data_IF_219838742915
#
_entry.id   IF_219838742915
#
_cell.length_a   1.000
_cell.length_b   1.000
_cell.length_c   1.000
_cell.angle_alpha   90.00
_cell.angle_beta   90.00
_cell.angle_gamma   90.00
#
_symmetry.space_group_name_H-M   'P 1'
#
loop_
_entity.id
_entity.type
_entity.pdbx_description
1 polymer ?
#
# COMPACT_ATOMS: atom_id res chain seq x y z
N UNK A 1 -6.18 32.53 18.32
CA UNK A 1 -6.30 32.90 19.69
C UNK A 1 -6.34 34.33 20.70
N UNK A 2 -6.60 35.33 20.10
CA UNK A 2 -6.31 37.02 20.18
C UNK A 2 -7.76 37.35 19.97
N UNK A 3 -8.85 36.94 19.60
CA UNK A 3 -10.31 37.07 19.34
C UNK A 3 -11.00 37.39 20.98
N UNK A 4 -11.25 35.95 21.26
CA UNK A 4 -11.92 35.51 22.55
C UNK A 4 -11.48 35.87 23.39
N UNK A 5 -10.30 36.65 24.13
CA UNK A 5 -9.59 37.40 25.55
C UNK A 5 -11.01 38.52 25.70
N UNK A 6 -10.98 39.31 24.46
CA UNK A 6 -11.88 40.58 24.39
C UNK A 6 -13.73 40.51 25.22
N UNK A 7 -14.15 39.33 24.92
CA UNK A 7 -15.43 39.62 25.18
C UNK A 7 -15.65 38.67 26.26
N UNK A 8 -14.87 38.43 27.42
CA UNK A 8 -14.41 37.74 28.33
C UNK A 8 -14.32 38.98 29.56
N UNK A 9 -13.26 39.89 29.14
CA UNK A 9 -12.73 41.33 29.97
C UNK A 9 -13.97 42.19 29.96
N UNK A 10 -14.54 42.00 28.98
CA UNK A 10 -16.10 43.35 28.80
C UNK A 10 -17.20 42.99 29.92
N UNK A 11 -17.66 41.79 30.27
CA UNK A 11 -18.66 41.48 31.25
C UNK A 11 -18.01 41.73 32.40
N UNK A 12 -16.42 41.73 32.94
CA UNK A 12 -15.94 41.61 34.52
C UNK A 12 -15.90 43.40 34.37
N UNK A 13 -15.75 44.28 33.82
CA UNK A 13 -15.67 45.64 34.03
C UNK A 13 -17.22 46.40 34.04
N UNK A 14 -18.12 45.73 34.09
CA UNK A 14 -19.73 46.64 34.21
C UNK A 14 -20.43 45.99 35.29
N UNK A 15 -19.59 45.33 36.42
CA UNK A 15 -20.75 44.75 37.36
C UNK A 15 -20.10 45.37 38.47
N UNK A 16 -20.11 46.96 38.19
CA UNK A 16 -19.72 48.33 39.52
C UNK A 16 -21.02 48.78 39.19
N UNK A 17 -22.33 47.64 38.88
CA UNK A 17 -23.41 48.00 40.12
C UNK A 17 -23.61 47.34 41.38
N UNK A 18 -24.13 48.12 42.16
CA UNK A 18 -24.52 47.82 43.96
C UNK A 18 -24.85 46.37 44.22
N UNK A 19 -24.77 45.53 43.94
CA UNK A 19 -24.80 44.39 44.51
C UNK A 19 -24.42 43.95 45.60
N UNK A 20 -25.17 43.12 46.16
CA UNK A 20 -24.98 42.87 47.98
C UNK A 20 -23.72 41.41 47.55
N UNK A 21 -23.46 41.59 48.80
CA UNK A 21 -21.99 40.62 48.61
C UNK A 21 -22.47 39.32 48.64
N UNK A 22 -23.51 38.74 48.69
CA UNK A 22 -24.16 37.22 48.55
C UNK A 22 -24.43 37.35 47.20
N UNK A 23 -25.23 37.92 46.52
CA UNK A 23 -25.48 37.88 45.14
C UNK A 23 -24.24 37.74 44.21
N UNK A 24 -23.38 38.73 44.24
CA UNK A 24 -21.79 38.59 43.74
C UNK A 24 -21.31 37.05 44.12
N UNK A 25 -21.88 36.25 44.75
CA UNK A 25 -21.07 34.89 44.96
C UNK A 25 -22.10 33.89 44.29
N UNK A 26 -23.01 34.42 44.23
CA UNK A 26 -24.14 33.10 43.16
C UNK A 26 -23.72 33.59 41.86
N UNK A 27 -23.74 34.91 41.08
CA UNK A 27 -23.16 35.17 39.84
C UNK A 27 -21.83 34.77 39.18
N UNK A 28 -20.75 34.59 40.44
CA UNK A 28 -19.07 34.23 40.48
C UNK A 28 -19.83 32.98 40.04
N UNK A 29 -20.38 31.59 40.79
CA UNK A 29 -20.46 30.53 41.03
C UNK A 29 -21.01 29.95 39.51
N UNK A 30 -21.70 30.79 39.34
CA UNK A 30 -22.76 30.46 37.39
C UNK A 30 -21.91 30.69 36.55
N UNK A 31 -21.03 31.60 36.84
CA UNK A 31 -20.47 32.10 35.63
C UNK A 31 -19.13 30.69 35.29
N UNK A 32 -18.47 30.67 36.87
CA UNK A 32 -17.48 29.24 36.64
C UNK A 32 -18.14 28.08 36.02
N UNK A 33 -19.37 27.67 36.59
CA UNK A 33 -19.97 26.80 35.58
C UNK A 33 -19.97 26.95 34.09
N UNK A 34 -20.86 27.73 34.13
CA UNK A 34 -20.54 28.34 32.54
C UNK A 34 -19.27 27.98 31.60
N UNK A 35 -18.46 28.66 32.46
CA UNK A 35 -16.79 28.95 31.66
C UNK A 35 -16.44 27.28 32.06
N UNK A 36 -16.53 26.09 32.70
CA UNK A 36 -16.09 24.99 32.46
C UNK A 36 -17.53 23.98 31.55
N UNK A 37 -18.75 24.37 31.35
CA UNK A 37 -19.18 23.80 30.63
C UNK A 37 -18.78 24.13 28.56
N UNK A 38 -18.47 25.76 28.72
CA UNK A 38 -17.61 25.90 27.48
C UNK A 38 -16.61 25.62 27.06
N UNK A 39 -15.45 25.47 28.18
CA UNK A 39 -14.56 24.75 28.06
C UNK A 39 -14.36 23.70 27.45
N UNK A 40 -15.50 22.37 27.83
CA UNK A 40 -15.78 21.55 27.84
C UNK A 40 -16.26 21.11 26.92
N UNK A 41 -17.18 21.71 26.02
CA UNK A 41 -17.34 21.66 24.75
C UNK A 41 -16.59 21.84 23.77
N UNK A 42 -15.56 22.85 23.97
CA UNK A 42 -14.56 23.00 22.82
C UNK A 42 -13.45 21.84 22.88
N UNK A 43 -13.36 21.41 24.19
CA UNK A 43 -12.07 20.33 24.32
C UNK A 43 -12.88 19.52 23.29
N UNK A 44 -14.74 18.68 23.79
CA UNK A 44 -15.24 17.71 22.77
C UNK A 44 -14.48 18.15 21.25
N UNK A 45 -14.61 19.47 21.26
CA UNK A 45 -15.19 19.60 19.23
C UNK A 45 -13.39 19.43 18.76
N UNK A 46 -12.46 19.86 19.38
CA UNK A 46 -11.08 19.94 19.22
C UNK A 46 -10.62 18.45 18.94
N UNK A 47 -11.06 17.24 19.78
CA UNK A 47 -11.26 16.09 20.08
C UNK A 47 -11.30 15.54 18.29
N UNK A 48 -12.89 15.99 18.03
CA UNK A 48 -13.26 15.51 16.83
C UNK A 48 -12.52 16.18 15.78
N UNK A 49 -12.60 17.37 15.54
CA UNK A 49 -11.40 17.77 14.40
C UNK A 49 -10.00 17.37 14.10
N UNK A 50 -9.03 16.96 15.43
CA UNK A 50 -7.50 16.31 15.44
C UNK A 50 -8.21 14.76 14.71
N UNK A 51 -9.23 14.27 15.14
CA UNK A 51 -9.43 12.81 14.06
C UNK A 51 -10.03 12.89 12.87
N UNK A 52 -10.43 14.28 12.43
CA UNK A 52 -11.22 14.34 11.20
C UNK A 52 -9.65 14.79 10.43
N UNK A 53 -8.84 15.33 10.97
CA UNK A 53 -7.32 15.85 10.12
C UNK A 53 -6.33 14.53 10.04
N UNK A 54 -6.38 13.87 11.07
CA UNK A 54 -5.91 12.43 11.33
C UNK A 54 -6.30 11.50 10.21
N UNK A 55 -7.71 11.33 9.90
CA UNK A 55 -7.84 10.61 8.71
C UNK A 55 -8.00 11.12 7.28
N UNK A 56 -8.07 12.50 7.10
CA UNK A 56 -7.56 13.39 5.80
C UNK A 56 -6.36 13.27 5.24
N UNK A 57 -5.18 12.76 6.57
CA UNK A 57 -3.78 13.05 6.15
C UNK A 57 -3.34 11.32 5.76
N UNK A 58 -4.51 10.26 6.31
CA UNK A 58 -3.99 8.73 5.71
C UNK A 58 -5.07 8.28 5.13
N UNK A 59 -5.92 9.31 4.62
CA UNK A 59 -6.62 8.46 3.78
C UNK A 59 -6.27 9.56 2.27
N UNK A 60 -5.17 9.55 1.74
CA UNK A 60 -4.93 10.08 0.60
C UNK A 60 -4.19 9.22 -0.23
N UNK A 61 -5.62 9.18 -1.44
CA UNK A 61 -5.14 8.79 -2.44
C UNK A 61 -3.63 8.83 -3.12
N UNK A 62 -2.85 7.97 -3.25
CA UNK A 62 -1.40 8.29 -3.95
C UNK A 62 -1.38 7.80 -5.40
N UNK A 63 -1.80 8.84 -6.31
CA UNK A 63 -0.96 8.74 -7.85
C UNK A 63 -0.13 7.75 -7.59
N UNK A 64 -0.01 6.95 -8.78
CA UNK A 64 1.06 6.24 -9.25
C UNK A 64 1.22 6.19 -10.80
N UNK A 65 2.17 6.14 -11.15
CA UNK A 65 2.47 6.19 -12.61
C UNK A 65 2.61 5.38 -13.30
N UNK A 66 2.66 4.20 -13.81
CA UNK A 66 3.26 3.11 -14.64
C UNK A 66 3.92 3.48 -15.82
N UNK A 67 4.34 2.85 -16.16
CA UNK A 67 5.53 3.52 -17.52
C UNK A 67 4.73 2.46 -18.62
N UNK A 68 5.65 2.80 -19.73
CA UNK A 68 4.64 1.94 -20.96
C UNK A 68 5.18 0.34 -21.26
N UNK A 69 6.09 -0.09 -20.75
CA UNK A 69 6.83 -1.39 -20.99
C UNK A 69 6.83 -2.07 -18.92
N UNK A 70 6.39 -1.12 -18.30
CA UNK A 70 6.36 -2.29 -16.89
C UNK A 70 4.37 -2.08 -16.95
N UNK A 71 4.32 -3.43 -15.54
CA UNK A 71 3.01 -3.52 -14.85
C UNK A 71 3.08 -3.67 -13.64
N UNK A 72 2.89 -3.45 -12.89
CA UNK A 72 2.56 -2.94 -11.23
C UNK A 72 1.51 -4.06 -10.48
N UNK A 73 1.89 -5.06 -9.45
CA UNK A 73 1.17 -6.31 -9.39
C UNK A 73 0.62 -5.60 -7.97
N UNK A 74 -0.55 -5.18 -7.72
CA UNK A 74 -0.82 -4.91 -6.32
C UNK A 74 -1.55 -5.78 -5.66
N UNK A 75 -1.35 -5.83 -4.09
CA UNK A 75 -2.13 -6.41 -3.23
C UNK A 75 -2.59 -5.96 -2.34
N UNK A 76 -3.87 -6.00 -1.73
CA UNK A 76 -5.23 -5.87 -0.71
C UNK A 76 -5.65 -6.67 0.17
N UNK A 77 -4.42 -6.26 1.62
CA UNK A 77 -4.69 -7.00 2.72
C UNK A 77 -4.18 -8.73 2.59
N UNK A 78 -3.19 -8.81 1.65
CA UNK A 78 -2.06 -9.76 1.39
C UNK A 78 -3.01 -10.86 0.17
N UNK A 79 -3.88 -10.22 -0.34
CA UNK A 79 -4.56 -10.97 -1.66
C UNK A 79 -4.00 -10.32 -3.13
N UNK A 80 -4.03 -11.35 -4.06
CA UNK A 80 -3.74 -10.34 -4.83
C UNK A 80 -5.25 -9.30 -5.73
N UNK A 81 -4.91 -8.40 -6.09
CA UNK A 81 -6.15 -7.68 -6.44
C UNK A 81 -6.25 -7.41 -8.04
N UNK A 82 -5.54 -6.94 -8.14
CA UNK A 82 -5.03 -6.22 -9.95
C UNK A 82 -3.74 -6.03 -10.59
N UNK A 83 -3.45 -6.29 -11.64
CA UNK A 83 -2.18 -5.48 -12.18
C UNK A 83 -2.55 -4.44 -12.82
N UNK A 84 -1.88 -3.23 -12.32
CA UNK A 84 -1.83 -2.15 -12.96
C UNK A 84 -0.97 -1.59 -14.29
N UNK A 85 -1.55 -1.83 -15.45
CA UNK A 85 -0.97 -1.32 -16.59
C UNK A 85 -0.59 -0.21 -17.11
N UNK A 86 0.16 0.02 -18.24
CA UNK A 86 0.49 1.43 -18.47
C UNK A 86 -0.02 2.64 -17.92
N UNK A 87 -0.01 3.76 -17.45
CA UNK A 87 -1.12 4.94 -16.98
C UNK A 87 -0.96 5.04 -15.72
N UNK A 88 -1.71 6.18 -15.54
CA UNK A 88 -2.02 6.84 -14.17
C UNK A 88 -3.04 6.45 -13.65
N UNK A 89 -2.17 5.48 -12.48
CA UNK A 89 -3.35 5.05 -11.14
C UNK A 89 -3.29 5.37 -10.01
N UNK A 90 -4.77 5.19 -9.44
CA UNK A 90 -5.05 5.73 -7.83
C UNK A 90 -4.84 4.60 -7.23
N UNK A 91 -3.74 4.69 -5.96
CA UNK A 91 -4.03 3.31 -4.75
C UNK A 91 -4.60 3.98 -3.42
N UNK A 92 -4.29 3.48 -2.73
CA UNK A 92 -4.62 3.89 -1.04
C UNK A 92 -3.51 2.89 -0.26
N UNK A 93 -2.52 4.02 0.22
CA UNK A 93 -1.54 3.78 0.84
C UNK A 93 -1.54 2.82 1.87
N UNK A 94 -3.09 2.48 2.86
CA UNK A 94 -2.89 1.70 4.18
C UNK A 94 -3.37 0.91 3.48
N UNK A 95 -4.06 0.12 2.49
CA UNK A 95 -4.67 -1.44 2.11
C UNK A 95 -4.24 -1.43 1.00
N UNK A 96 -3.27 -1.20 -0.32
CA UNK A 96 -2.76 -1.24 -1.50
C UNK A 96 -1.17 -1.27 -1.07
N UNK A 97 -0.80 -2.65 -1.27
CA UNK A 97 0.53 -2.60 -1.63
C UNK A 97 0.96 -2.91 -3.00
N UNK A 98 2.55 -2.62 -3.27
CA UNK A 98 3.28 -2.77 -4.32
C UNK A 98 3.52 -3.92 -4.30
N UNK A 99 3.22 -5.49 -4.77
CA UNK A 99 4.09 -6.52 -4.31
C UNK A 99 5.44 -6.70 -5.43
N UNK A 100 5.25 -6.50 -6.76
CA UNK A 100 6.11 -6.56 -8.05
C UNK A 100 5.64 -5.62 -9.13
N UNK A 101 6.67 -5.31 -9.55
CA UNK A 101 7.15 -4.75 -11.01
C UNK A 101 7.73 -5.71 -11.76
N UNK A 102 6.56 -6.06 -12.99
CA UNK A 102 7.27 -7.01 -13.89
C UNK A 102 7.72 -5.98 -15.18
N UNK A 103 8.39 -6.52 -15.97
CA UNK A 103 9.09 -5.86 -17.26
C UNK A 103 8.36 -6.34 -18.38
N UNK A 104 7.12 -5.46 -19.04
CA UNK A 104 6.45 -6.34 -20.61
C UNK A 104 7.62 -6.11 -21.45
N UNK A 105 8.87 -6.14 -21.63
CA UNK A 105 10.09 -6.39 -22.51
C UNK A 105 9.59 -7.59 -23.06
N UNK A 106 10.34 -7.86 -24.23
CA UNK A 106 10.40 -9.05 -24.53
C UNK A 106 12.13 -9.63 -24.43
N UNK A 107 12.00 -10.79 -23.53
CA UNK A 107 13.10 -10.96 -22.71
C UNK A 107 13.73 -12.29 -23.77
N UNK A 108 14.90 -11.73 -24.14
CA UNK A 108 15.66 -12.85 -24.88
C UNK A 108 16.25 -13.70 -24.17
N UNK A 109 16.24 -15.21 -23.80
CA UNK A 109 17.04 -16.52 -23.43
C UNK A 109 17.79 -17.00 -24.68
N UNK A 110 19.45 -16.61 -24.33
CA UNK A 110 20.33 -17.10 -24.68
C UNK A 110 20.23 -18.78 -24.39
N UNK A 111 19.84 -19.70 -25.11
CA UNK A 111 20.44 -21.23 -25.14
C UNK A 111 21.30 -21.43 -25.29
N UNK A 112 22.39 -21.56 -24.02
CA UNK A 112 24.11 -22.39 -24.45
C UNK A 112 23.69 -23.65 -24.92
N UNK A 113 23.68 -23.92 -25.87
CA UNK A 113 23.78 -25.59 -26.14
C UNK A 113 25.08 -26.60 -25.19
N UNK A 114 25.04 -26.63 -23.90
CA UNK A 114 25.35 -27.48 -23.34
C UNK A 114 25.09 -28.89 -23.88
N UNK A 115 26.02 -29.53 -24.21
CA UNK A 115 26.67 -30.69 -24.88
C UNK A 115 26.08 -31.86 -23.86
N UNK A 116 25.15 -31.98 -23.17
CA UNK A 116 25.23 -33.16 -21.66
C UNK A 116 25.05 -34.24 -22.37
N UNK A 117 25.61 -35.19 -22.56
CA UNK A 117 25.68 -36.89 -22.47
C UNK A 117 26.00 -37.55 -20.93
N UNK A 118 24.45 -37.35 -20.41
CA UNK A 118 23.81 -38.47 -19.89
C UNK A 118 22.70 -39.00 -19.61
N UNK A 119 22.21 -40.73 -19.59
CA UNK A 119 20.82 -40.95 -19.43
C UNK A 119 20.77 -40.45 -17.69
N UNK A 120 19.52 -40.61 -17.54
CA UNK A 120 18.77 -40.72 -15.95
C UNK A 120 18.45 -39.72 -15.51
N UNK A 121 17.58 -38.79 -15.31
CA UNK A 121 16.96 -38.97 -14.07
C UNK A 121 15.19 -38.17 -15.11
N UNK A 122 14.53 -39.33 -14.25
CA UNK A 122 12.89 -38.42 -14.59
C UNK A 122 12.43 -37.78 -13.53
N UNK A 123 12.69 -36.09 -13.57
CA UNK A 123 11.93 -35.49 -12.93
C UNK A 123 10.71 -34.85 -13.36
N UNK A 124 9.39 -35.34 -12.36
CA UNK A 124 8.21 -34.82 -12.97
C UNK A 124 8.07 -33.43 -13.14
N UNK A 125 8.12 -33.02 -14.19
CA UNK A 125 7.66 -31.84 -14.55
C UNK A 125 6.29 -31.18 -14.19
N UNK A 126 5.46 -31.72 -13.50
CA UNK A 126 4.48 -30.90 -12.45
C UNK A 126 4.62 -31.21 -11.47
N UNK A 127 5.56 -31.46 -10.74
CA UNK A 127 5.40 -31.26 -9.57
C UNK A 127 6.78 -30.18 -8.94
N UNK A 128 7.48 -29.89 -10.09
CA UNK A 128 8.22 -28.37 -10.30
C UNK A 128 7.35 -27.58 -10.21
N UNK A 129 6.11 -27.70 -10.83
CA UNK A 129 5.33 -26.29 -11.63
C UNK A 129 4.64 -25.08 -10.42
N UNK A 130 4.85 -25.95 -9.02
CA UNK A 130 4.31 -25.74 -7.56
C UNK A 130 5.06 -25.32 -7.01
N UNK A 131 6.71 -25.70 -6.62
CA UNK A 131 7.39 -24.88 -6.00
C UNK A 131 8.03 -23.77 -6.47
N UNK A 132 8.39 -23.52 -7.95
CA UNK A 132 9.07 -22.67 -8.72
C UNK A 132 8.77 -20.95 -8.18
N UNK A 133 9.74 -20.55 -7.46
CA UNK A 133 9.66 -19.03 -6.77
C UNK A 133 9.93 -17.98 -8.26
N UNK A 134 10.46 -18.75 -9.50
CA UNK A 134 10.42 -17.79 -10.63
C UNK A 134 10.58 -18.56 -11.98
N UNK A 135 9.31 -18.72 -12.14
CA UNK A 135 8.60 -19.60 -13.37
C UNK A 135 9.48 -19.09 -14.89
N UNK A 136 10.38 -18.57 -14.98
CA UNK A 136 11.06 -17.83 -15.78
C UNK A 136 12.36 -19.13 -15.94
N UNK A 137 13.07 -19.26 -14.79
CA UNK A 137 14.38 -20.44 -14.85
C UNK A 137 13.95 -21.26 -15.39
N UNK A 138 12.82 -21.64 -14.69
CA UNK A 138 11.78 -23.47 -14.84
C UNK A 138 11.51 -23.38 -16.38
N UNK A 139 11.15 -22.67 -16.95
CA UNK A 139 10.75 -22.47 -18.47
C UNK A 139 12.18 -22.71 -19.17
N UNK A 140 13.30 -22.20 -18.95
CA UNK A 140 14.85 -22.20 -19.75
C UNK A 140 14.91 -23.35 -19.53
N UNK A 141 15.35 -24.11 -18.40
CA UNK A 141 15.52 -25.22 -17.93
C UNK A 141 14.46 -26.62 -18.62
N UNK A 142 13.08 -25.90 -18.62
CA UNK A 142 12.62 -27.20 -19.53
C UNK A 142 13.04 -27.22 -20.72
N UNK A 143 12.71 -25.80 -21.71
CA UNK A 143 13.18 -26.05 -23.03
C UNK A 143 14.11 -26.52 -23.18
N UNK A 144 15.89 -25.81 -22.49
CA UNK A 144 16.73 -26.30 -22.76
C UNK A 144 16.86 -27.94 -22.63
N UNK A 145 16.28 -28.67 -21.58
CA UNK A 145 16.17 -30.38 -21.65
C UNK A 145 15.55 -30.99 -22.77
N UNK A 146 14.38 -30.23 -23.29
CA UNK A 146 13.92 -30.61 -24.35
C UNK A 146 14.46 -30.43 -25.77
N UNK A 147 15.04 -29.80 -26.04
CA UNK A 147 15.68 -29.03 -26.85
C UNK A 147 17.12 -30.25 -27.29
N UNK A 148 18.28 -30.67 -25.62
CA UNK A 148 19.13 -31.44 -25.70
C UNK A 148 18.09 -32.63 -26.25
N UNK A 149 17.41 -33.82 -25.39
CA UNK A 149 16.76 -34.77 -25.74
C UNK A 149 16.16 -34.76 -27.35
N UNK A 150 16.02 -33.62 -27.96
CA UNK A 150 15.40 -33.42 -29.28
C UNK A 150 16.62 -33.88 -29.97
N UNK A 151 17.99 -32.98 -29.97
CA UNK A 151 19.52 -33.20 -30.60
C UNK A 151 19.72 -34.58 -30.02
N UNK A 152 19.52 -35.21 -29.56
CA UNK A 152 20.46 -36.75 -28.77
C UNK A 152 19.55 -37.91 -29.48
N UNK A 153 18.26 -37.53 -29.81
CA UNK A 153 17.38 -38.60 -30.52
C UNK A 153 17.83 -38.37 -32.06
N UNK A 154 18.00 -36.89 -32.49
CA UNK A 154 18.14 -37.40 -34.31
C UNK A 154 19.90 -37.48 -34.26
N UNK A 155 20.84 -37.56 -33.34
CA UNK A 155 22.27 -37.54 -33.26
C UNK A 155 22.20 -39.69 -33.63
N UNK A 156 21.31 -39.57 -32.43
CA UNK A 156 21.23 -41.47 -32.63
C UNK A 156 20.65 -41.80 -33.66
N UNK A 157 19.69 -41.11 -34.85
CA UNK A 157 19.02 -41.53 -35.75
C UNK A 157 20.35 -41.91 -36.69
N UNK A 158 20.50 -40.50 -36.88
CA UNK A 158 21.73 -40.25 -38.15
C UNK A 158 22.90 -41.09 -37.98
N UNK A 159 23.20 -41.69 -36.98
CA UNK A 159 24.49 -42.77 -36.89
C UNK A 159 24.06 -44.12 -36.93
N UNK A 160 22.34 -44.51 -37.23
CA UNK A 160 22.15 -45.87 -37.31
C UNK A 160 21.45 -46.04 -39.03
N UNK A 161 21.63 -45.40 -39.93
CA UNK A 161 21.62 -44.96 -41.53
C UNK A 161 22.83 -45.31 -42.20
N UNK A 162 24.28 -45.89 -41.56
CA UNK A 162 25.32 -46.34 -42.28
C UNK A 162 25.46 -47.50 -41.90
#
# INVERSE_FOLDING_TARGET
MAFFRSAGQSIATRIKLGFKNCEKRKVLAMARIMKSYEKSKVTAMTRINQFHEFVLQNLQIRPRLVLERQALLISRYGQFKECLGTGLHFTVPLVDRVMKTISMEEQYITIVNQLVLSDDNILNPEKAAFEVEDYHQATIELVHKALSDKYNTLKLIDGTNT
#
